data_IF_044785864304
#
_entry.id   IF_044785864304
#
_cell.length_a   1.000
_cell.length_b   1.000
_cell.length_c   1.000
_cell.angle_alpha   90.00
_cell.angle_beta   90.00
_cell.angle_gamma   90.00
#
_symmetry.space_group_name_H-M   'P 1'
#
loop_
_entity.id
_entity.type
_entity.pdbx_description
1 polymer ?
#
# COMPACT_ATOMS: atom_id res chain seq x y z
N UNK A 1 18.12 -7.37 23.48
CA UNK A 1 18.01 -6.16 23.73
C UNK A 1 16.58 -6.06 24.63
N UNK A 2 16.90 -5.13 25.53
CA UNK A 2 15.57 -4.90 26.54
C UNK A 2 13.90 -4.99 26.20
N UNK A 3 13.52 -5.84 27.19
CA UNK A 3 12.29 -6.10 27.25
C UNK A 3 10.98 -4.85 26.84
N UNK A 4 11.43 -4.05 27.44
CA UNK A 4 10.56 -2.45 27.44
C UNK A 4 10.88 -1.52 25.53
N UNK A 5 11.81 -2.52 25.15
CA UNK A 5 12.35 -1.64 23.67
C UNK A 5 12.02 -2.69 22.48
N UNK A 6 11.68 -4.07 23.20
CA UNK A 6 10.73 -4.82 21.87
C UNK A 6 9.61 -4.50 22.19
N UNK A 7 8.66 -4.57 23.36
CA UNK A 7 7.76 -4.20 23.10
C UNK A 7 7.35 -2.81 22.28
N UNK A 8 8.02 -2.03 22.93
CA UNK A 8 8.00 -0.57 21.65
C UNK A 8 8.17 -0.87 20.30
N UNK A 9 8.61 -1.76 19.59
CA UNK A 9 9.21 -2.01 18.84
C UNK A 9 7.91 -2.93 17.80
N UNK A 10 7.06 -3.43 18.54
CA UNK A 10 6.08 -4.31 18.13
C UNK A 10 4.99 -3.34 17.52
N UNK A 11 4.80 -2.26 18.15
CA UNK A 11 4.01 -1.00 18.00
C UNK A 11 4.21 -0.66 17.07
N UNK A 12 5.30 -0.88 15.91
CA UNK A 12 5.20 -0.44 14.45
C UNK A 12 4.57 -1.22 13.73
N UNK A 13 4.78 -3.18 13.92
CA UNK A 13 3.98 -3.91 13.27
C UNK A 13 2.78 -4.70 13.72
N UNK A 14 2.48 -4.07 14.98
CA UNK A 14 1.16 -4.43 15.50
C UNK A 14 0.30 -2.81 16.22
N UNK A 15 -1.02 -2.88 15.99
CA UNK A 15 -1.75 -1.91 16.41
C UNK A 15 -3.13 -3.06 17.22
N UNK A 16 -3.72 -2.26 18.44
CA UNK A 16 -4.72 -2.38 18.77
C UNK A 16 -6.14 -1.67 18.20
N UNK A 17 -6.82 -3.22 17.46
CA UNK A 17 -8.19 -2.49 16.83
C UNK A 17 -9.38 -1.98 18.02
N UNK A 18 -9.60 -3.63 19.01
CA UNK A 18 -10.49 -3.26 19.81
C UNK A 18 -9.85 -3.88 21.05
N UNK A 19 -10.80 -4.26 22.37
CA UNK A 19 -9.89 -5.04 23.56
C UNK A 19 -9.95 -6.36 23.09
N UNK A 20 -10.41 -6.89 22.36
CA UNK A 20 -10.57 -8.47 21.25
C UNK A 20 -9.66 -9.17 20.53
N UNK A 21 -8.79 -7.30 19.82
CA UNK A 21 -8.27 -7.99 18.65
C UNK A 21 -7.39 -6.90 18.23
N UNK A 22 -6.29 -7.12 18.19
CA UNK A 22 -5.18 -7.05 17.35
C UNK A 22 -5.26 -7.01 16.18
N UNK A 23 -4.20 -6.01 15.17
CA UNK A 23 -3.93 -6.59 13.49
C UNK A 23 -2.54 -5.89 13.68
N UNK A 24 -1.44 -6.93 12.46
CA UNK A 24 -0.30 -7.72 12.27
C UNK A 24 -0.54 -6.62 10.80
N UNK A 25 0.19 -5.68 10.98
CA UNK A 25 0.74 -5.14 9.64
C UNK A 25 1.70 -6.07 8.35
N UNK A 26 0.90 -5.93 6.92
CA UNK A 26 1.85 -6.97 6.00
C UNK A 26 3.14 -6.13 6.25
N UNK A 27 4.48 -6.53 5.10
CA UNK A 27 5.83 -6.54 5.75
C UNK A 27 6.15 -5.98 3.64
N UNK A 28 5.91 -6.88 2.81
CA UNK A 28 6.65 -6.99 2.13
C UNK A 28 6.21 -6.40 0.47
N UNK A 29 5.26 -6.89 -0.14
CA UNK A 29 5.15 -6.48 -1.27
C UNK A 29 4.52 -5.27 -1.68
N UNK A 30 4.20 -4.62 -0.68
CA UNK A 30 3.23 -3.50 -0.78
C UNK A 30 4.20 -1.95 0.21
N UNK A 31 5.02 -2.33 0.85
CA UNK A 31 6.23 -1.05 1.64
C UNK A 31 7.16 -1.26 0.31
N UNK A 32 7.60 -2.33 -0.83
CA UNK A 32 8.48 -1.74 -1.10
C UNK A 32 8.10 -1.00 -3.16
N UNK A 33 6.84 -1.41 -3.58
CA UNK A 33 6.75 -0.73 -4.11
C UNK A 33 6.11 0.84 -3.86
N UNK A 34 5.39 1.12 -3.10
CA UNK A 34 4.68 2.45 -2.45
C UNK A 34 6.10 3.77 -2.43
N UNK A 35 7.62 2.50 -1.73
CA UNK A 35 8.77 3.00 -1.81
C UNK A 35 9.10 3.57 -2.95
N UNK A 36 9.22 2.59 -3.79
CA UNK A 36 9.80 2.47 -5.54
C UNK A 36 9.20 3.99 -6.15
N UNK A 37 7.79 3.72 -5.97
CA UNK A 37 6.77 5.29 -6.91
C UNK A 37 7.47 6.22 -5.89
N UNK A 38 6.96 6.31 -4.96
CA UNK A 38 7.79 7.79 -4.16
C UNK A 38 8.89 7.95 -4.82
N UNK A 39 9.90 7.11 -4.99
CA UNK A 39 11.16 7.51 -5.05
C UNK A 39 11.23 8.26 -6.61
N UNK A 40 10.57 7.53 -7.55
CA UNK A 40 10.62 7.73 -8.57
C UNK A 40 9.83 9.10 -8.93
N UNK A 41 8.82 9.38 -8.14
CA UNK A 41 8.26 10.81 -8.48
C UNK A 41 8.55 12.01 -7.79
N UNK A 42 9.71 11.51 -6.54
CA UNK A 42 10.80 12.37 -6.49
C UNK A 42 11.60 13.02 -6.96
N UNK A 43 12.52 11.95 -7.70
CA UNK A 43 13.09 12.14 -8.67
C UNK A 43 12.64 12.87 -10.04
N UNK A 44 11.87 12.49 -10.42
CA UNK A 44 11.36 13.10 -11.62
C UNK A 44 10.72 14.96 -11.00
N UNK A 45 10.21 15.30 -9.92
CA UNK A 45 9.76 16.09 -8.83
C UNK A 45 10.99 17.17 -9.00
N UNK A 46 12.00 16.57 -8.38
CA UNK A 46 13.48 16.99 -8.28
C UNK A 46 14.06 18.00 -9.21
N UNK A 47 13.86 16.67 -11.16
CA UNK A 47 14.42 16.90 -11.69
C UNK A 47 13.66 18.04 -12.58
N UNK A 48 12.64 18.40 -12.61
CA UNK A 48 12.03 19.33 -12.58
C UNK A 48 12.08 20.13 -12.26
N UNK A 49 11.89 20.51 -11.25
CA UNK A 49 12.40 21.81 -10.41
C UNK A 49 14.26 22.26 -10.56
N UNK A 50 14.78 21.40 -10.61
CA UNK A 50 16.16 22.17 -10.97
C UNK A 50 16.01 22.51 -12.46
N UNK A 51 15.25 21.97 -13.39
CA UNK A 51 15.04 22.61 -15.01
C UNK A 51 14.50 23.91 -14.59
N UNK A 52 14.17 24.23 -13.80
CA UNK A 52 12.93 25.67 -13.77
C UNK A 52 13.46 26.38 -13.24
N UNK A 53 14.64 26.21 -11.97
CA UNK A 53 15.34 27.12 -11.38
C UNK A 53 16.86 27.23 -12.18
N UNK A 54 17.60 26.30 -13.11
CA UNK A 54 18.19 26.80 -14.30
C UNK A 54 17.78 27.89 -15.10
N UNK A 55 16.32 27.40 -15.38
CA UNK A 55 15.94 28.52 -16.17
C UNK A 55 15.50 30.05 -15.43
N UNK A 56 15.87 30.50 -14.17
CA UNK A 56 15.70 31.32 -13.50
C UNK A 56 14.22 31.61 -13.10
N UNK A 57 13.19 30.31 -13.11
CA UNK A 57 11.98 30.50 -12.76
C UNK A 57 11.82 29.76 -11.36
N UNK A 58 10.48 29.62 -10.57
CA UNK A 58 10.55 28.84 -9.57
C UNK A 58 10.18 27.41 -10.03
N UNK A 59 10.45 26.42 -9.25
CA UNK A 59 10.05 25.25 -8.88
C UNK A 59 8.26 24.96 -9.28
N UNK A 60 7.75 24.06 -10.40
CA UNK A 60 6.43 24.06 -11.12
C UNK A 60 6.28 24.73 -12.19
N UNK A 61 6.98 25.74 -12.52
CA UNK A 61 6.60 27.20 -13.30
C UNK A 61 6.42 26.55 -14.71
N UNK A 62 7.37 25.32 -15.09
CA UNK A 62 6.91 24.97 -16.82
C UNK A 62 5.83 24.06 -16.54
N UNK A 63 5.75 23.44 -15.73
CA UNK A 63 4.32 22.07 -15.79
C UNK A 63 3.19 23.39 -15.52
N UNK A 64 3.06 24.19 -14.47
CA UNK A 64 1.78 25.10 -14.54
C UNK A 64 1.65 25.67 -15.90
N UNK A 65 2.50 26.61 -16.59
CA UNK A 65 2.65 27.46 -17.62
C UNK A 65 2.00 26.30 -18.96
N UNK A 66 2.39 25.15 -18.69
CA UNK A 66 1.96 24.02 -19.93
C UNK A 66 0.86 23.92 -20.07
N UNK A 67 0.02 23.54 -18.23
CA UNK A 67 -1.45 23.21 -18.22
C UNK A 67 -2.60 24.36 -18.51
N UNK A 68 -1.41 25.84 -17.81
CA UNK A 68 -2.66 26.91 -17.84
C UNK A 68 -2.46 27.41 -19.48
N UNK A 69 -1.63 26.94 -20.16
CA UNK A 69 -1.22 27.21 -22.07
C UNK A 69 -3.17 26.26 -22.76
N UNK A 70 -2.41 25.24 -22.46
CA UNK A 70 -3.77 23.72 -23.03
C UNK A 70 -5.43 24.66 -22.05
N UNK A 71 -5.22 24.80 -21.18
CA UNK A 71 -6.58 25.17 -20.61
C UNK A 71 -7.16 26.98 -21.33
N UNK A 72 -6.26 27.37 -21.46
CA UNK A 72 -6.60 28.95 -22.09
C UNK A 72 -6.95 28.93 -23.64
N UNK A 73 -6.17 27.92 -24.37
CA UNK A 73 -6.44 27.70 -25.82
C UNK A 73 -7.94 26.79 -25.77
N UNK A 74 -8.24 26.22 -25.15
CA UNK A 74 -9.24 24.99 -24.97
C UNK A 74 -10.71 25.60 -24.47
N UNK A 75 -10.85 26.39 -23.48
CA UNK A 75 -11.30 27.10 -23.18
C UNK A 75 -11.68 28.70 -23.27
N UNK A 76 -11.11 29.72 -23.12
CA UNK A 76 -10.66 30.42 -23.59
C UNK A 76 -10.11 31.64 -24.72
N UNK A 77 -9.90 30.52 -25.35
CA UNK A 77 -9.46 30.79 -27.10
C UNK A 77 -9.81 32.37 -27.78
N UNK A 78 -10.79 32.99 -27.16
CA UNK A 78 -11.37 33.97 -27.91
C UNK A 78 -10.58 35.46 -27.65
N UNK A 79 -9.61 35.25 -26.03
CA UNK A 79 -8.90 35.92 -25.45
C UNK A 79 -7.46 36.09 -26.39
N UNK A 80 -7.45 35.24 -27.03
CA UNK A 80 -6.14 35.16 -28.14
C UNK A 80 -6.24 35.12 -29.58
N UNK A 81 -7.50 35.12 -30.17
CA UNK A 81 -8.12 34.64 -31.51
C UNK A 81 -8.65 35.83 -32.03
N UNK A 82 -9.35 36.99 -31.19
CA UNK A 82 -9.82 37.92 -31.36
C UNK A 82 -9.29 38.34 -31.48
N UNK A 83 -8.12 39.21 -30.97
CA UNK A 83 -6.65 40.10 -31.36
C UNK A 83 -6.18 39.79 -32.68
N UNK A 84 -5.73 38.99 -32.69
CA UNK A 84 -5.81 38.45 -34.21
C UNK A 84 -6.32 38.43 -35.49
N UNK A 85 -7.43 38.06 -35.37
CA UNK A 85 -8.30 38.40 -36.47
C UNK A 85 -8.84 40.04 -36.37
N UNK A 86 -8.98 40.94 -35.72
CA UNK A 86 -8.74 42.56 -36.11
C UNK A 86 -7.77 42.82 -36.50
N UNK A 87 -6.58 41.90 -35.83
CA UNK A 87 -5.34 42.55 -36.56
C UNK A 87 -5.06 42.34 -38.10
N UNK A 88 -5.63 40.79 -38.43
CA UNK A 88 -5.99 40.25 -39.54
C UNK A 88 -6.90 41.42 -41.07
N UNK A 89 -7.75 41.78 -39.92
CA UNK A 89 -8.36 42.72 -40.46
C UNK A 89 -8.24 44.15 -40.95
N UNK A 90 -7.46 44.45 -40.26
CA UNK A 90 -6.96 45.77 -40.29
C UNK A 90 -6.07 45.57 -41.68
N UNK A 91 -4.99 44.83 -41.33
CA UNK A 91 -3.86 44.90 -42.48
C UNK A 91 -4.23 44.18 -43.59
N UNK A 92 -6.06 43.63 -43.72
CA UNK A 92 -6.27 43.59 -44.77
C UNK A 92 -6.91 45.12 -45.61
N UNK A 93 -7.12 45.98 -44.30
CA UNK A 93 -7.58 47.24 -45.19
C UNK A 93 -6.48 48.44 -45.81
N UNK A 94 -5.54 48.19 -44.90
CA UNK A 94 -4.17 48.64 -44.66
C UNK A 94 -3.39 48.52 -46.45
N UNK A 95 -3.36 47.19 -46.88
CA UNK A 95 -3.33 46.26 -47.99
C UNK A 95 -4.09 47.14 -49.27
N UNK A 96 -5.46 46.85 -48.97
CA UNK A 96 -6.05 47.48 -50.43
C UNK A 96 -5.58 49.03 -50.26
N UNK A 97 -5.77 49.68 -49.55
CA UNK A 97 -5.12 51.11 -49.00
C UNK A 97 -4.04 51.46 -50.03
N UNK A 98 -2.73 50.68 -49.65
CA UNK A 98 -1.29 50.60 -50.32
C UNK A 98 -1.79 50.09 -52.16
N UNK A 99 -2.53 49.11 -52.08
CA UNK A 99 -2.52 48.22 -53.36
C UNK A 99 -3.17 48.16 -54.48
N UNK A 100 -4.56 48.77 -54.04
CA UNK A 100 -5.65 49.64 -54.99
C UNK A 100 -6.48 47.98 -54.82
N UNK A 101 -6.59 47.24 -54.26
CA UNK A 101 -7.32 46.01 -54.52
C UNK A 101 -6.80 44.92 -53.01
N UNK A 102 -8.66 44.15 -52.86
CA UNK A 102 -8.58 43.17 -51.61
C UNK A 102 -7.63 42.11 -51.78
N UNK A 103 -6.99 41.35 -51.16
CA UNK A 103 -6.47 40.58 -50.31
C UNK A 103 -7.19 39.32 -50.09
N UNK A 104 -7.08 37.76 -50.69
CA UNK A 104 -8.05 37.23 -50.31
C UNK A 104 -9.01 36.99 -48.86
N UNK A 105 -10.30 36.60 -49.51
CA UNK A 105 -11.43 37.15 -48.22
C UNK A 105 -11.44 36.22 -47.00
N UNK A 106 -10.99 36.88 -45.85
CA UNK A 106 -11.32 36.60 -44.33
C UNK A 106 -12.04 35.87 -43.79
N UNK A 107 -12.43 34.82 -43.82
CA UNK A 107 -13.94 34.37 -43.52
C UNK A 107 -14.34 34.89 -41.97
N UNK A 108 -15.76 34.87 -41.63
CA UNK A 108 -16.18 35.37 -40.31
C UNK A 108 -15.37 34.67 -39.22
N UNK A 109 -15.69 35.58 -38.69
CA UNK A 109 -14.80 35.28 -36.54
C UNK A 109 -15.16 33.64 -36.49
N UNK A 110 -16.61 33.10 -36.56
CA UNK A 110 -16.23 31.89 -36.23
C UNK A 110 -15.53 30.63 -37.07
N UNK A 111 -15.89 31.03 -38.33
CA UNK A 111 -15.19 30.02 -39.02
C UNK A 111 -13.19 30.29 -39.01
N UNK A 112 -13.32 31.54 -38.77
CA UNK A 112 -11.32 31.65 -39.06
C UNK A 112 -11.19 30.98 -37.67
N UNK A 113 -11.84 31.30 -36.65
CA UNK A 113 -11.44 30.34 -35.48
C UNK A 113 -11.39 29.31 -35.25
N UNK A 114 -12.80 28.45 -35.78
CA UNK A 114 -12.66 26.91 -36.21
C UNK A 114 -11.13 26.60 -36.54
N UNK A 115 -10.89 27.34 -38.21
CA UNK A 115 -9.69 26.68 -38.43
C UNK A 115 -8.60 26.83 -38.19
N UNK A 116 -8.20 28.30 -36.91
CA UNK A 116 -7.21 28.37 -36.20
C UNK A 116 -6.86 27.25 -35.48
N UNK A 117 -7.99 27.23 -34.56
CA UNK A 117 -7.88 25.85 -33.29
C UNK A 117 -7.71 24.77 -34.10
N UNK A 118 -8.44 24.11 -35.47
CA UNK A 118 -7.98 23.13 -36.19
C UNK A 118 -6.59 22.60 -36.37
N UNK A 119 -5.85 23.74 -36.62
CA UNK A 119 -4.91 23.88 -37.78
C UNK A 119 -3.72 24.06 -36.49
N UNK A 120 -3.80 24.50 -35.21
CA UNK A 120 -2.46 25.07 -34.44
C UNK A 120 -3.11 24.41 -32.94
N UNK A 121 -4.18 24.53 -32.49
CA UNK A 121 -4.39 24.07 -31.41
C UNK A 121 -5.16 22.81 -30.63
N UNK A 122 -5.23 22.15 -32.37
CA UNK A 122 -6.06 20.84 -32.36
C UNK A 122 -5.97 19.58 -31.02
N UNK A 123 -5.16 19.74 -30.48
CA UNK A 123 -4.89 18.35 -29.64
C UNK A 123 -4.51 19.23 -27.99
N UNK A 124 -4.96 20.69 -27.99
CA UNK A 124 -4.35 21.14 -26.42
C UNK A 124 -5.97 20.51 -25.77
N UNK A 125 -7.16 20.05 -26.39
CA UNK A 125 -8.16 19.34 -24.72
C UNK A 125 -7.30 18.43 -25.05
N UNK A 126 -6.94 17.39 -25.55
CA UNK A 126 -6.40 15.76 -25.36
C UNK A 126 -5.49 16.29 -24.43
N UNK A 127 -4.17 17.00 -24.68
CA UNK A 127 -3.39 17.39 -23.92
C UNK A 127 -3.24 18.22 -22.33
N UNK A 128 -4.07 18.85 -22.56
CA UNK A 128 -4.85 18.90 -21.38
C UNK A 128 -5.24 18.07 -20.22
N UNK A 129 -6.36 17.20 -21.22
CA UNK A 129 -6.77 15.72 -20.17
C UNK A 129 -5.92 14.65 -19.87
N UNK A 130 -5.02 14.49 -20.93
CA UNK A 130 -3.69 13.72 -20.54
C UNK A 130 -2.65 14.16 -19.37
N UNK A 131 -1.94 15.44 -19.27
CA UNK A 131 -1.72 15.80 -18.18
C UNK A 131 -2.33 16.04 -16.99
N UNK A 132 -3.80 16.20 -16.85
CA UNK A 132 -4.78 16.69 -15.92
C UNK A 132 -4.77 14.84 -15.38
N UNK A 133 -4.88 13.82 -16.28
CA UNK A 133 -4.78 11.92 -16.01
C UNK A 133 -3.33 11.92 -15.43
N UNK A 134 -2.56 12.36 -15.45
CA UNK A 134 -1.15 12.23 -15.39
C UNK A 134 -1.09 12.21 -14.02
N UNK A 135 -1.46 13.47 -13.31
CA UNK A 135 -1.26 14.34 -12.45
C UNK A 135 -1.94 13.18 -11.39
N UNK A 136 -3.57 13.03 -11.64
CA UNK A 136 -4.00 11.66 -10.79
C UNK A 136 -3.27 10.83 -10.76
N UNK A 137 -2.56 9.94 -11.77
CA UNK A 137 -2.31 8.87 -11.42
C UNK A 137 -1.01 9.02 -10.77
N UNK A 138 0.24 10.61 -10.69
CA UNK A 138 1.18 10.73 -9.74
C UNK A 138 0.90 10.53 -7.93
N UNK A 139 -0.40 11.35 -8.18
CA UNK A 139 -1.29 10.97 -6.58
C UNK A 139 -1.14 9.96 -6.58
N UNK A 140 -2.19 8.54 -7.50
CA UNK A 140 -2.46 7.38 -6.59
C UNK A 140 -1.68 6.56 -6.33
N UNK A 141 -0.08 6.88 -7.16
CA UNK A 141 0.83 6.03 -6.80
C UNK A 141 1.55 6.72 -6.37
N UNK A 142 1.52 7.71 -5.40
CA UNK A 142 2.40 8.63 -4.30
C UNK A 142 1.79 7.87 -2.95
N UNK A 143 0.46 7.80 -3.14
CA UNK A 143 -0.10 7.58 -2.09
C UNK A 143 -0.96 5.88 -2.03
N UNK A 144 -0.11 5.37 -3.43
CA UNK A 144 -0.52 3.87 -3.10
C UNK A 144 -1.31 3.02 -2.32
N UNK A 145 -2.01 2.53 -2.36
CA UNK A 145 -3.29 1.92 -1.10
C UNK A 145 -2.31 0.84 -0.36
N UNK A 146 -2.45 1.01 1.11
CA UNK A 146 -1.45 -0.78 1.55
C UNK A 146 -2.70 -1.67 1.61
N UNK A 147 -1.98 -2.92 1.32
CA UNK A 147 -3.01 -3.90 1.26
C UNK A 147 -3.14 -4.52 2.69
N UNK A 148 -4.41 -5.48 2.80
CA UNK A 148 -4.89 -6.07 4.02
C UNK A 148 -4.09 -6.88 5.07
N UNK A 149 -3.76 -6.29 6.17
CA UNK A 149 -3.28 -6.74 7.26
C UNK A 149 -3.81 -8.24 7.96
N UNK A 150 -2.94 -9.01 8.80
CA UNK A 150 -3.92 -10.18 9.22
C UNK A 150 -4.49 -9.97 10.69
N UNK A 151 -5.43 -10.40 11.15
CA UNK A 151 -6.34 -9.94 12.65
C UNK A 151 -6.60 -11.31 13.52
N UNK A 152 -6.10 -11.14 14.56
CA UNK A 152 -6.25 -11.69 15.54
C UNK A 152 -7.34 -11.34 16.63
N UNK A 153 -8.42 -12.14 16.97
CA UNK A 153 -9.37 -11.80 17.85
C UNK A 153 -9.88 -12.76 18.90
N UNK A 154 -9.35 -12.62 19.97
CA UNK A 154 -9.58 -12.93 21.47
C UNK A 154 -11.00 -13.97 21.71
N UNK A 155 -12.13 -12.75 21.32
CA UNK A 155 -13.65 -12.62 21.45
C UNK A 155 -13.62 -13.99 20.28
N UNK A 156 -13.81 -14.10 19.71
CA UNK A 156 -14.01 -15.39 18.83
C UNK A 156 -13.03 -16.56 18.34
N UNK A 157 -12.09 -16.19 19.41
CA UNK A 157 -10.63 -16.93 19.53
C UNK A 157 -10.17 -18.11 18.02
N UNK A 158 -9.97 -16.55 16.76
CA UNK A 158 -9.86 -16.79 15.69
C UNK A 158 -8.54 -15.97 15.13
N UNK A 159 -7.59 -16.44 14.16
CA UNK A 159 -6.93 -15.70 13.28
C UNK A 159 -7.67 -15.77 11.87
N UNK A 160 -8.10 -14.34 10.91
CA UNK A 160 -8.31 -14.23 10.18
C UNK A 160 -7.89 -12.69 9.46
N UNK A 161 -8.09 -13.01 7.95
CA UNK A 161 -7.69 -12.15 7.12
C UNK A 161 -8.59 -12.08 5.78
N UNK A 162 -8.84 -10.57 5.48
CA UNK A 162 -10.06 -10.12 4.31
C UNK A 162 -9.26 -9.48 3.48
N UNK A 163 -9.36 -10.11 1.84
CA UNK A 163 -8.87 -9.60 0.58
C UNK A 163 -9.73 -9.86 -0.51
N UNK A 164 -9.61 -9.11 -1.49
CA UNK A 164 -10.25 -9.35 -2.55
C UNK A 164 -11.71 -10.49 -2.85
N UNK A 165 -10.29 -11.44 -2.29
CA UNK A 165 -11.18 -13.04 -2.69
C UNK A 165 -12.38 -13.51 -1.91
N UNK A 166 -12.28 -12.65 -0.82
CA UNK A 166 -12.84 -13.37 0.57
C UNK A 166 -11.91 -12.89 1.68
N UNK A 167 -12.72 -13.80 3.02
CA UNK A 167 -12.37 -13.78 3.76
C UNK A 167 -11.81 -14.79 4.77
N UNK A 168 -10.31 -15.44 5.10
CA UNK A 168 -9.91 -16.59 5.16
C UNK A 168 -9.59 -16.56 6.68
N UNK A 169 -10.04 -17.65 7.28
CA UNK A 169 -10.99 -17.81 8.92
C UNK A 169 -9.89 -18.96 9.80
N UNK A 170 -9.32 -18.95 10.35
CA UNK A 170 -8.48 -19.92 11.01
C UNK A 170 -8.74 -20.23 12.76
N UNK A 171 -9.70 -21.12 13.44
CA UNK A 171 -9.84 -21.04 14.48
C UNK A 171 -8.46 -21.30 15.51
N UNK A 172 -8.09 -20.76 16.89
CA UNK A 172 -6.98 -21.13 17.56
C UNK A 172 -7.87 -22.14 18.69
N UNK A 173 -6.95 -23.50 18.79
CA UNK A 173 -7.43 -24.25 19.98
C UNK A 173 -7.64 -23.79 21.25
N UNK A 174 -8.10 -24.20 22.34
CA UNK A 174 -8.48 -24.08 23.87
C UNK A 174 -7.09 -24.58 23.98
N UNK A 175 -6.57 -25.45 24.28
CA UNK A 175 -5.44 -26.24 24.79
C UNK A 175 -4.17 -26.51 23.41
N UNK A 176 -2.95 -26.32 24.16
CA UNK A 176 -1.83 -26.42 23.49
C UNK A 176 -1.25 -25.18 22.75
N UNK A 177 -0.39 -25.17 21.30
CA UNK A 177 0.16 -24.38 20.92
C UNK A 177 -0.99 -23.40 19.69
N UNK A 178 -1.47 -22.40 20.78
CA UNK A 178 -2.29 -21.41 19.47
C UNK A 178 -1.94 -20.87 18.13
N UNK A 179 -0.79 -21.33 17.17
CA UNK A 179 -0.48 -20.82 16.42
C UNK A 179 -0.53 -22.60 15.78
N UNK A 180 -0.68 -23.30 15.75
CA UNK A 180 -0.92 -24.72 15.40
C UNK A 180 -2.18 -24.97 14.54
N UNK A 181 -3.06 -24.18 14.37
CA UNK A 181 -3.61 -24.19 13.02
C UNK A 181 -3.11 -23.07 11.73
N UNK A 182 -1.93 -22.85 11.71
CA UNK A 182 -1.08 -22.15 10.92
C UNK A 182 -0.05 -22.56 10.56
N UNK A 183 0.72 -22.26 9.44
CA UNK A 183 2.20 -22.54 8.93
C UNK A 183 2.73 -21.24 8.92
N UNK A 184 3.95 -21.25 9.94
CA UNK A 184 4.88 -19.83 9.71
C UNK A 184 6.14 -20.04 9.59
N UNK A 185 7.00 -18.79 8.57
CA UNK A 185 8.33 -19.54 8.37
C UNK A 185 9.08 -17.60 8.99
N UNK A 186 9.90 -17.61 10.03
CA UNK A 186 10.63 -16.35 10.08
C UNK A 186 11.53 -15.89 9.56
N UNK A 187 12.43 -17.22 8.55
CA UNK A 187 13.19 -17.29 7.38
C UNK A 187 13.17 -16.68 6.18
N UNK A 188 11.54 -16.91 6.18
CA UNK A 188 11.31 -16.49 4.39
C UNK A 188 12.05 -15.81 3.55
N UNK A 189 12.22 -15.65 2.20
CA UNK A 189 12.95 -15.20 1.35
C UNK A 189 12.33 -13.66 1.57
N UNK A 190 13.26 -12.42 1.52
CA UNK A 190 13.19 -11.31 1.33
C UNK A 190 13.44 -11.34 -0.23
N UNK A 191 12.29 -10.99 -1.42
CA UNK A 191 12.94 -10.83 -2.76
C UNK A 191 13.79 -9.88 -2.95
N UNK A 192 13.87 -9.35 -2.33
CA UNK A 192 14.67 -7.55 -2.75
C UNK A 192 16.31 -7.71 -1.29
N UNK A 193 16.26 -8.96 -0.76
CA UNK A 193 17.38 -8.76 0.34
C UNK A 193 18.96 -10.01 -0.07
N UNK A 194 18.77 -10.05 -1.76
CA UNK A 194 19.87 -10.73 -2.42
C UNK A 194 19.85 -12.28 -1.67
N UNK A 195 18.73 -12.97 -1.55
CA UNK A 195 19.03 -14.09 -0.85
C UNK A 195 19.16 -14.44 0.03
N UNK A 196 18.56 -13.03 0.86
CA UNK A 196 18.87 -13.27 2.90
C UNK A 196 17.46 -13.70 3.03
N UNK A 197 17.36 -14.62 4.14
CA UNK A 197 16.45 -14.97 4.85
C UNK A 197 15.57 -14.12 6.36
N UNK A 198 15.08 -13.41 5.83
CA UNK A 198 14.54 -12.41 7.09
C UNK A 198 13.41 -12.15 7.61
N UNK A 199 11.78 -12.87 6.55
CA UNK A 199 10.85 -12.30 6.32
C UNK A 199 10.03 -13.17 6.92
N UNK A 200 8.94 -12.63 7.87
CA UNK A 200 8.18 -13.63 7.99
C UNK A 200 6.64 -13.80 7.55
N UNK A 201 7.03 -15.14 6.91
CA UNK A 201 5.80 -15.58 6.06
C UNK A 201 4.59 -16.41 6.68
N UNK A 202 3.28 -16.07 7.02
CA UNK A 202 2.42 -16.97 7.67
C UNK A 202 1.27 -17.26 6.79
N UNK A 203 0.82 -18.62 6.55
CA UNK A 203 -0.24 -19.20 5.75
C UNK A 203 -1.31 -19.64 6.53
N UNK A 204 -2.40 -19.51 6.34
CA UNK A 204 -3.54 -20.12 7.23
C UNK A 204 -4.15 -21.07 6.17
N UNK A 205 -4.09 -22.29 6.89
CA UNK A 205 -3.98 -23.29 6.48
C UNK A 205 -5.26 -24.28 6.76
N UNK A 206 -6.06 -24.46 7.75
CA UNK A 206 -7.01 -25.48 8.42
C UNK A 206 -7.66 -25.50 7.54
N UNK A 207 -8.70 -25.16 6.53
CA UNK A 207 -9.55 -25.20 5.35
C UNK A 207 -8.86 -25.05 3.98
N UNK A 208 -9.39 -25.10 2.97
CA UNK A 208 -9.97 -24.79 1.76
C UNK A 208 -10.41 -23.68 1.72
N UNK A 209 -10.35 -22.49 2.03
CA UNK A 209 -10.99 -21.16 1.98
C UNK A 209 -10.63 -20.79 0.72
N UNK A 210 -11.76 -20.13 0.14
CA UNK A 210 -11.48 -19.46 -1.54
C UNK A 210 -10.21 -18.37 -1.80
N UNK A 211 -10.23 -17.98 -0.30
CA UNK A 211 -8.61 -17.43 -0.61
C UNK A 211 -7.41 -17.67 0.54
N UNK A 212 -6.40 -18.55 -0.69
CA UNK A 212 -5.40 -19.25 0.25
C UNK A 212 -4.08 -18.29 0.50
N UNK A 213 -4.07 -16.95 1.30
CA UNK A 213 -3.42 -16.23 1.04
C UNK A 213 -1.99 -16.59 2.60
N UNK A 214 -0.70 -16.58 1.78
CA UNK A 214 0.73 -16.61 2.07
C UNK A 214 0.59 -14.90 2.66
N UNK A 215 0.85 -14.15 3.77
CA UNK A 215 1.33 -13.04 4.25
C UNK A 215 2.80 -13.22 4.87
N UNK A 216 3.21 -12.15 3.97
CA UNK A 216 4.40 -11.76 5.02
C UNK A 216 3.93 -10.73 5.90
N UNK A 217 4.38 -10.95 7.28
CA UNK A 217 4.22 -9.92 8.11
C UNK A 217 5.49 -9.15 9.12
N UNK A 218 5.18 -7.78 9.17
CA UNK A 218 6.42 -6.74 9.85
C UNK A 218 6.27 -5.67 9.27
N UNK A 219 7.26 -5.58 9.26
CA UNK A 219 7.60 -3.58 8.33
C UNK A 219 8.80 -3.55 7.43
N UNK A 220 8.61 -2.82 6.50
CA UNK A 220 9.85 -2.99 5.27
C UNK A 220 10.48 -1.17 5.51
N UNK A 221 11.64 -1.52 5.89
CA UNK A 221 12.69 -2.33 4.75
C UNK A 221 13.38 -3.23 5.89
N UNK A 222 12.97 -3.32 7.21
CA UNK A 222 13.56 -3.86 8.51
C UNK A 222 13.06 -5.35 8.86
N UNK A 223 13.08 -5.87 7.70
CA UNK A 223 12.35 -7.52 8.26
C UNK A 223 14.04 -8.11 9.22
N UNK A 224 13.74 -8.28 10.25
CA UNK A 224 14.60 -8.49 11.28
C UNK A 224 14.29 -9.90 11.96
N UNK A 225 14.78 -11.44 12.04
CA UNK A 225 14.53 -12.63 12.50
C UNK A 225 14.71 -12.39 13.64
N UNK A 226 14.84 -11.50 14.57
CA UNK A 226 14.71 -11.50 16.22
C UNK A 226 13.01 -10.84 15.94
N UNK A 227 13.09 -9.21 15.25
CA UNK A 227 11.46 -8.69 15.50
C UNK A 227 10.70 -9.86 14.71
N UNK A 228 10.76 -11.12 13.90
CA UNK A 228 9.91 -11.78 13.45
C UNK A 228 9.63 -12.91 14.73
N UNK A 229 10.23 -13.61 15.30
CA UNK A 229 10.85 -14.16 16.64
C UNK A 229 9.26 -12.98 17.73
N UNK A 230 9.40 -11.50 17.67
CA UNK A 230 8.26 -11.37 18.98
C UNK A 230 7.06 -11.12 18.38
N UNK A 231 6.82 -10.76 16.87
CA UNK A 231 5.61 -10.89 16.64
C UNK A 231 4.72 -12.43 16.63
N UNK A 232 5.82 -13.31 16.58
CA UNK A 232 5.11 -14.44 16.45
C UNK A 232 5.12 -15.15 18.11
N UNK A 233 5.79 -14.75 19.09
CA UNK A 233 5.59 -14.80 20.59
C UNK A 233 4.75 -13.69 20.78
N UNK A 234 4.25 -12.93 20.34
CA UNK A 234 3.20 -11.87 20.71
C UNK A 234 2.11 -12.32 20.45
N UNK A 235 1.96 -12.70 18.82
CA UNK A 235 0.86 -13.93 18.66
C UNK A 235 0.10 -14.80 19.68
N UNK A 236 1.10 -15.37 20.20
CA UNK A 236 1.32 -16.85 20.96
C UNK A 236 0.62 -15.72 22.20
N UNK A 237 1.34 -14.79 23.09
CA UNK A 237 0.97 -14.37 24.58
C UNK A 237 -0.38 -14.06 23.80
N UNK A 238 -0.99 -12.97 23.08
CA UNK A 238 -2.15 -12.92 22.41
C UNK A 238 -2.96 -14.02 22.90
N UNK A 239 -2.84 -15.18 22.43
CA UNK A 239 -4.06 -16.07 22.97
C UNK A 239 -4.06 -16.91 23.98
N UNK A 240 -2.98 -16.85 24.99
CA UNK A 240 -2.40 -17.43 26.17
C UNK A 240 -2.18 -16.84 27.25
N UNK A 241 -2.64 -15.56 27.62
CA UNK A 241 -2.56 -14.29 28.36
C UNK A 241 -4.06 -13.58 28.79
N UNK A 242 -3.96 -13.47 29.70
CA UNK A 242 -5.37 -12.82 29.71
C UNK A 242 -5.03 -10.88 29.40
N UNK A 243 -3.74 -10.58 30.04
CA UNK A 243 -3.26 -9.29 30.08
C UNK A 243 -1.73 -9.49 29.62
N UNK A 244 -1.27 -9.29 28.56
CA UNK A 244 -0.16 -9.66 28.00
C UNK A 244 0.73 -8.29 28.19
N UNK A 245 1.58 -8.18 28.58
CA UNK A 245 2.12 -6.90 29.09
C UNK A 245 2.93 -6.19 27.87
N UNK A 246 3.05 -6.64 26.94
CA UNK A 246 3.70 -6.21 25.28
C UNK A 246 2.11 -5.14 24.73
N UNK A 247 0.78 -5.04 25.32
CA UNK A 247 0.08 -4.76 24.98
C UNK A 247 -0.61 -3.32 25.38
N UNK A 248 0.34 -3.53 26.97
CA UNK A 248 0.52 -1.64 27.00
C UNK A 248 1.53 -0.69 26.75
N UNK A 249 2.06 -1.27 25.52
CA UNK A 249 2.91 -0.45 24.78
C UNK A 249 2.37 -0.33 23.37
N UNK A 250 1.18 -0.74 23.39
CA UNK A 250 0.87 -0.77 21.85
C UNK A 250 -0.66 -0.43 21.70
N UNK A 251 -0.67 0.82 20.87
CA UNK A 251 -1.91 1.99 20.65
C UNK A 251 -2.67 1.18 19.59
N UNK A 252 -3.83 2.81 19.54
CA UNK A 252 -4.71 1.79 18.44
C UNK A 252 -4.33 2.22 16.83
N UNK A 253 -3.27 3.29 16.77
CA UNK A 253 -2.46 3.32 15.31
C UNK A 253 -1.67 2.75 15.49
N UNK A 254 -1.06 2.12 14.20
CA UNK A 254 0.49 2.01 14.38
C UNK A 254 1.50 3.01 14.81
N UNK A 255 2.74 2.66 15.50
CA UNK A 255 3.50 3.80 15.63
C UNK A 255 4.49 4.65 14.72
N UNK A 256 4.45 5.64 14.42
CA UNK A 256 4.94 6.57 13.54
C UNK A 256 6.34 6.20 13.22
N UNK A 257 7.41 5.69 12.55
CA UNK A 257 8.31 5.47 12.38
C UNK A 257 9.13 6.91 11.93
N UNK A 258 9.11 7.98 12.67
CA UNK A 258 9.53 9.23 11.94
C UNK A 258 10.95 9.27 12.27
N UNK A 259 11.68 9.25 13.37
CA UNK A 259 13.25 8.86 13.47
C UNK A 259 13.99 7.86 12.60
N UNK A 260 12.97 6.75 11.93
CA UNK A 260 13.62 5.88 11.03
C UNK A 260 13.00 5.98 9.72
N UNK A 261 13.79 7.30 8.88
CA UNK A 261 12.81 7.32 7.42
C UNK A 261 12.83 6.80 6.48
N UNK A 262 13.70 5.92 6.49
CA UNK A 262 13.23 4.47 5.16
C UNK A 262 12.00 3.56 5.61
N UNK A 263 11.30 3.76 6.63
CA UNK A 263 10.35 3.23 7.26
C UNK A 263 9.30 3.59 7.19
N UNK A 264 9.48 5.26 7.08
CA UNK A 264 8.10 5.85 7.06
C UNK A 264 8.15 6.38 5.81
N UNK A 265 9.08 6.50 4.90
CA UNK A 265 9.07 6.54 3.34
C UNK A 265 8.24 5.51 2.82
N UNK A 266 8.45 4.38 2.97
CA UNK A 266 7.83 3.08 2.70
C UNK A 266 6.30 2.60 3.38
N UNK A 267 6.68 3.18 4.28
CA UNK A 267 5.18 2.52 5.22
C UNK A 267 4.09 3.49 5.92
N UNK A 268 4.97 4.59 5.53
CA UNK A 268 3.80 6.18 5.62
C UNK A 268 3.18 6.75 4.50
N UNK A 269 2.07 7.47 4.69
CA UNK A 269 1.02 8.37 3.40
C UNK A 269 1.11 7.16 2.93
N UNK A 270 0.28 6.34 3.08
CA UNK A 270 -0.54 5.68 2.60
C UNK A 270 -1.98 5.84 3.61
N UNK A 271 -2.81 6.17 3.25
CA UNK A 271 -4.11 6.27 4.18
C UNK A 271 -5.33 5.32 3.99
N UNK A 272 -5.27 5.05 2.52
CA UNK A 272 -5.78 4.46 2.24
C UNK A 272 -5.66 2.72 2.27
N UNK A 273 -6.63 1.69 3.49
CA UNK A 273 -6.42 0.69 3.19
C UNK A 273 -7.32 -0.34 1.92
N UNK A 274 -6.63 -0.83 1.32
CA UNK A 274 -7.25 -1.94 -0.18
C UNK A 274 -6.70 -3.00 0.37
N UNK A 275 -7.96 -3.72 -0.03
CA UNK A 275 -9.58 -3.64 0.24
C UNK A 275 -9.97 -2.88 1.23
N UNK A 276 -10.80 -2.32 1.23
CA UNK A 276 -11.56 -1.07 2.50
C UNK A 276 -12.30 -2.49 3.45
N UNK A 277 -11.82 -2.42 4.90
CA UNK A 277 -12.17 -3.75 5.85
C UNK A 277 -13.68 -4.03 6.21
N UNK A 278 -14.23 -4.06 5.92
CA UNK A 278 -15.71 -4.78 6.22
C UNK A 278 -16.34 -5.53 7.11
N UNK A 279 -15.93 -5.11 8.69
CA UNK A 279 -16.75 -5.38 9.79
C UNK A 279 -17.72 -6.62 9.99
N UNK A 280 -18.49 -6.04 9.17
CA UNK A 280 -19.67 -7.13 9.17
C UNK A 280 -19.54 -8.37 8.11
N UNK A 281 -18.91 -8.31 6.89
CA UNK A 281 -18.14 -9.36 6.31
C UNK A 281 -17.64 -10.21 6.87
N UNK A 282 -16.80 -10.03 7.84
CA UNK A 282 -15.73 -10.54 8.48
C UNK A 282 -15.91 -11.52 9.56
N UNK A 283 -17.40 -10.92 10.09
CA UNK A 283 -18.00 -11.62 11.25
C UNK A 283 -19.07 -12.07 10.83
N UNK A 284 -19.84 -12.10 9.39
CA UNK A 284 -20.65 -13.32 8.82
C UNK A 284 -19.79 -14.44 8.48
N UNK A 285 -18.06 -14.03 8.32
CA UNK A 285 -17.35 -14.87 7.18
C UNK A 285 -16.89 -15.88 8.88
N UNK A 286 -16.56 -15.22 10.22
CA UNK A 286 -16.07 -15.84 11.32
C UNK A 286 -17.51 -17.25 11.43
N UNK A 287 -18.58 -16.60 11.77
CA UNK A 287 -19.77 -17.05 12.51
C UNK A 287 -19.81 -18.45 11.28
N UNK A 288 -20.19 -18.74 9.74
CA UNK A 288 -20.07 -19.30 9.19
C UNK A 288 -19.38 -20.31 9.15
N UNK A 289 -17.81 -19.92 9.42
CA UNK A 289 -16.67 -21.22 9.20
C UNK A 289 -16.78 -21.61 11.08
N UNK A 290 -17.32 -20.91 11.73
CA UNK A 290 -17.49 -21.75 13.34
C UNK A 290 -18.65 -22.54 13.36
N UNK A 291 -19.50 -22.52 12.40
CA UNK A 291 -20.81 -23.23 12.34
C UNK A 291 -20.30 -24.80 11.48
N UNK A 292 -19.55 -24.68 10.80
CA UNK A 292 -18.80 -25.40 9.94
C UNK A 292 -17.71 -26.18 10.63
N UNK A 293 -17.01 -25.79 11.36
CA UNK A 293 -16.30 -25.66 12.72
C UNK A 293 -16.91 -27.21 13.67
N UNK A 294 -17.73 -26.39 13.88
CA UNK A 294 -18.63 -27.18 15.04
C UNK A 294 -19.02 -28.40 14.92
N UNK A 295 -19.40 -28.56 13.32
CA UNK A 295 -20.17 -29.64 12.73
C UNK A 295 -19.31 -31.34 13.17
N UNK A 296 -17.92 -30.27 12.93
CA UNK A 296 -16.79 -31.94 12.95
C UNK A 296 -16.62 -32.49 14.63
N UNK A 297 -16.25 -34.09 14.55
CA UNK A 297 -16.03 -34.47 15.86
C UNK A 297 -14.63 -34.13 16.20
N UNK A 298 -14.33 -33.66 17.33
CA UNK A 298 -13.08 -33.76 17.83
C UNK A 298 -12.04 -34.04 17.41
N UNK A 299 -12.10 -35.83 16.90
CA UNK A 299 -11.17 -36.71 16.04
C UNK A 299 -10.92 -35.83 14.79
N UNK A 300 -11.94 -34.92 14.20
CA UNK A 300 -11.73 -34.90 12.66
C UNK A 300 -11.08 -33.35 13.01
N UNK A 301 -10.99 -32.61 14.02
CA UNK A 301 -10.72 -30.95 14.23
C UNK A 301 -9.01 -31.67 14.64
N UNK A 302 -9.01 -32.56 15.69
CA UNK A 302 -7.45 -32.96 16.04
C UNK A 302 -6.57 -33.20 14.65
N UNK A 303 -7.39 -33.86 14.09
CA UNK A 303 -6.39 -34.78 12.71
C UNK A 303 -6.19 -33.47 12.08
N UNK A 304 -7.03 -32.15 11.45
CA UNK A 304 -6.85 -31.24 10.80
C UNK A 304 -5.24 -30.23 11.09
N UNK A 305 -5.44 -30.07 13.06
CA UNK A 305 -4.51 -29.61 13.33
C UNK A 305 -3.16 -29.83 13.26
N UNK A 306 -3.09 -31.32 13.30
CA UNK A 306 -1.98 -32.80 13.22
C UNK A 306 -1.53 -32.89 11.84
N UNK A 307 -2.22 -32.08 10.92
CA UNK A 307 -1.68 -32.41 9.08
C UNK A 307 -1.05 -30.89 9.36
N UNK A 308 -1.86 -30.05 9.76
CA UNK A 308 -0.88 -28.52 9.96
C UNK A 308 0.58 -28.35 10.81
N UNK A 309 0.07 -29.18 11.92
CA UNK A 309 1.67 -29.38 12.70
C UNK A 309 3.03 -30.37 12.08
N UNK A 310 2.44 -31.33 11.34
CA UNK A 310 3.55 -31.97 10.89
C UNK A 310 4.15 -31.57 9.48
N UNK A 311 3.12 -30.89 9.12
CA UNK A 311 3.67 -29.86 7.92
C UNK A 311 4.69 -28.44 8.24
N UNK A 312 4.18 -28.14 9.65
CA UNK A 312 5.18 -27.38 10.27
C UNK A 312 6.43 -27.70 10.79
N UNK A 313 6.16 -28.80 11.36
CA UNK A 313 7.84 -30.15 11.29
C UNK A 313 8.31 -30.03 10.82
N UNK A 314 8.13 -30.52 9.10
CA UNK A 314 8.70 -30.41 7.88
C UNK A 314 9.30 -29.00 7.54
N UNK A 315 8.63 -27.72 8.11
CA UNK A 315 9.36 -26.26 7.51
C UNK A 315 10.47 -26.41 8.85
N UNK A 316 9.99 -26.95 9.91
CA UNK A 316 11.47 -26.14 11.07
C UNK A 316 12.03 -27.10 10.57
N UNK A 317 12.34 -28.63 10.60
CA UNK A 317 13.50 -29.51 10.07
C UNK A 317 14.32 -28.94 8.69
N UNK A 318 13.28 -28.57 7.78
CA UNK A 318 14.27 -27.79 6.35
C UNK A 318 15.14 -26.68 7.25
N UNK A 319 14.60 -26.16 7.63
CA UNK A 319 15.26 -24.34 8.16
C UNK A 319 16.21 -25.26 9.15
N UNK A 320 16.12 -26.20 10.21
CA UNK A 320 17.65 -26.14 10.91
C UNK A 320 18.29 -27.01 10.11
N UNK A 321 18.20 -27.54 8.88
CA UNK A 321 19.45 -27.94 8.02
C UNK A 321 20.18 -26.83 7.50
N UNK A 322 19.65 -25.89 7.03
CA UNK A 322 19.80 -24.55 6.71
C UNK A 322 20.39 -23.72 7.98
N UNK A 323 20.53 -24.23 9.41
CA UNK A 323 20.87 -23.61 9.83
C UNK A 323 20.22 -22.28 10.67
N UNK A 324 19.18 -22.23 10.56
CA UNK A 324 17.92 -21.45 10.71
C UNK A 324 16.95 -21.92 12.20
N UNK A 325 16.82 -21.55 13.06
CA UNK A 325 15.61 -22.22 13.92
C UNK A 325 14.46 -21.48 14.35
N UNK A 326 13.36 -21.99 13.38
CA UNK A 326 12.20 -21.41 13.27
C UNK A 326 11.48 -21.23 14.58
N UNK A 327 11.47 -22.29 15.48
CA UNK A 327 10.41 -22.52 16.65
C UNK A 327 10.86 -20.99 17.49
N UNK A 328 9.72 -20.51 18.17
CA UNK A 328 10.07 -19.99 18.91
C UNK A 328 10.05 -19.92 20.35
N UNK A 329 10.74 -19.98 21.64
CA UNK A 329 9.96 -19.95 22.84
C UNK A 329 8.78 -19.22 23.67
N UNK A 330 9.05 -19.06 24.68
CA UNK A 330 8.31 -18.00 26.05
C UNK A 330 9.19 -17.06 25.94
N UNK A 331 10.38 -17.07 26.01
CA UNK A 331 11.22 -15.95 26.93
C UNK A 331 11.33 -14.92 25.97
N UNK A 332 10.95 -13.61 26.08
CA UNK A 332 11.49 -12.71 25.45
C UNK A 332 12.86 -11.80 25.51
N UNK A 333 13.06 -12.33 26.37
CA UNK A 333 15.45 -11.87 26.63
C UNK A 333 15.68 -12.93 27.08
N UNK A 334 17.49 -13.37 26.16
CA UNK A 334 18.50 -14.40 26.57
C UNK A 334 18.52 -14.27 28.32
N UNK A 335 18.23 -12.94 29.17
CA UNK A 335 18.25 -13.13 30.00
C UNK A 335 16.69 -12.65 30.82
N UNK A 336 15.99 -13.51 31.40
CA UNK A 336 15.11 -13.55 31.91
C UNK A 336 15.90 -13.03 33.69
N UNK A 337 15.45 -11.68 34.01
CA UNK A 337 16.16 -11.54 35.20
C UNK A 337 14.66 -11.73 36.37
#
# INVERSE_FOLDING_TARGET
MDKKQIYHDLGYSIRKTNNDEIEIKLSFLDGFLRGLFRLIIMVIIIVISISDVKNHQIPFTSIYSSIKGDYMWTFKSDLYIKPIYSDALKGREDFKEQYGFYPKEIPNYLEYKKNYISNYHKWDILELFAKSMLIIVFLFLFFYPHHRTLRLNRKYRVLYSQNIVGTAVVPVPEKGDPLSGILYNRFSIYPFGRGQHFSLSVTLKLFEGKARDGFFLGIYPTPNAEHNEHIVRAMREFFTQDNPEFLQHIGRCYRTPWCRPLIAFCNSLSPIYFPFFHRRKAEKAIAEYQAEWDKLSLKQQQARYHAVQKRQQEINNNLKQQGCYNEVDHRWTWRDD
#
